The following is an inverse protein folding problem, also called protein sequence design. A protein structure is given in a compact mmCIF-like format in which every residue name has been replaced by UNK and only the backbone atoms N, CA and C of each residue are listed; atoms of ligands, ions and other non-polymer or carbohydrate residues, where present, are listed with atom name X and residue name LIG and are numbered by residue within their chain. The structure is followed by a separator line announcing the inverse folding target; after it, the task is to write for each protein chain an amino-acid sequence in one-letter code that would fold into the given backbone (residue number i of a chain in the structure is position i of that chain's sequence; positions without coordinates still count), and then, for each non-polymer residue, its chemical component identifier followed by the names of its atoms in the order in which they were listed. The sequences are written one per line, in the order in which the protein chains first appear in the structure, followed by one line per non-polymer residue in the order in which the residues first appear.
data_IF_526145018239
#
_entry.id   IF_526145018239
#
_cell.length_a   1.000
_cell.length_b   1.000
_cell.length_c   1.000
_cell.angle_alpha   90.00
_cell.angle_beta   90.00
_cell.angle_gamma   90.00
#
_symmetry.space_group_name_H-M   'P 1'
#
loop_
_entity.id
_entity.type
_entity.pdbx_description
1 polymer ?
#
# COMPACT_ATOMS: atom_id res chain seq x y z
N UNK A 1 8.07 -3.96 24.29
CA UNK A 1 8.56 -2.65 23.78
C UNK A 1 6.79 -2.43 22.83
N UNK A 2 6.31 -1.60 23.81
CA UNK A 2 4.57 -1.53 23.28
C UNK A 2 4.64 -0.73 21.34
N UNK A 3 4.03 -0.81 20.80
CA UNK A 3 4.52 -0.21 19.45
C UNK A 3 4.33 1.15 19.97
N UNK A 4 5.09 2.24 18.79
CA UNK A 4 4.93 3.89 19.43
C UNK A 4 3.88 4.42 18.86
N UNK A 5 2.60 4.58 19.21
CA UNK A 5 1.43 4.49 18.69
C UNK A 5 1.64 6.39 18.50
N UNK A 6 1.22 6.54 17.26
CA UNK A 6 0.79 7.92 16.79
C UNK A 6 0.43 8.82 18.11
N UNK A 7 0.29 9.92 18.74
CA UNK A 7 -0.25 10.58 19.76
C UNK A 7 -1.25 10.73 18.71
N UNK A 8 -2.39 11.04 19.63
CA UNK A 8 -4.02 11.07 19.38
C UNK A 8 -4.30 11.79 19.42
N UNK A 9 -4.87 12.64 18.16
CA UNK A 9 -5.36 13.72 17.46
C UNK A 9 -4.40 14.54 16.00
N UNK A 10 -3.26 13.51 16.00
CA UNK A 10 -2.30 13.51 14.95
C UNK A 10 -2.74 13.99 13.69
N UNK A 11 -3.63 12.93 13.16
CA UNK A 11 -4.06 12.87 12.09
C UNK A 11 -5.33 13.80 12.28
N UNK A 12 -5.45 14.44 10.28
CA UNK A 12 -5.69 15.24 9.95
C UNK A 12 -7.15 15.03 8.86
N UNK A 13 -6.65 13.82 8.33
CA UNK A 13 -8.07 13.38 7.88
C UNK A 13 -8.43 12.14 7.56
N UNK A 14 -8.58 11.26 8.40
CA UNK A 14 -8.11 10.00 8.45
C UNK A 14 -9.35 8.83 8.04
N UNK A 15 -9.37 8.32 7.01
CA UNK A 15 -10.52 7.15 6.82
C UNK A 15 -10.13 5.77 7.07
N UNK A 16 -10.82 5.18 7.49
CA UNK A 16 -11.12 3.80 8.03
C UNK A 16 -10.99 2.67 6.44
N UNK A 17 -9.92 1.76 6.94
CA UNK A 17 -10.29 0.39 5.59
C UNK A 17 -10.75 -0.13 5.93
N UNK A 18 -12.31 -0.35 5.42
CA UNK A 18 -13.51 -1.03 5.61
C UNK A 18 -13.07 -2.75 4.63
N UNK A 19 -12.03 -3.23 4.43
CA UNK A 19 -11.99 -4.40 3.72
C UNK A 19 -11.54 -5.68 4.47
N UNK A 20 -11.90 -6.80 4.16
CA UNK A 20 -11.81 -8.43 4.53
C UNK A 20 -10.54 -9.04 4.32
N UNK A 21 -9.52 -9.23 4.57
CA UNK A 21 -8.50 -9.96 4.15
C UNK A 21 -7.99 -11.14 5.37
N UNK A 22 -7.40 -12.02 4.60
CA UNK A 22 -6.89 -13.36 4.91
C UNK A 22 -6.24 -13.23 6.54
N UNK A 23 -6.61 -13.91 7.39
CA UNK A 23 -5.88 -13.57 8.44
C UNK A 23 -4.00 -13.81 8.30
N UNK A 24 -3.82 -15.07 7.68
CA UNK A 24 -1.75 -15.05 7.67
C UNK A 24 -1.42 -13.38 7.42
N UNK A 25 -2.24 -13.01 5.93
CA UNK A 25 -1.60 -11.54 5.30
C UNK A 25 -2.03 -10.69 6.76
N UNK A 26 -3.03 -10.28 7.24
CA UNK A 26 -3.11 -9.46 8.89
C UNK A 26 -2.15 -10.02 9.56
N UNK A 27 -1.62 -10.90 9.81
CA UNK A 27 -0.92 -11.41 10.78
C UNK A 27 0.72 -10.80 10.62
N UNK A 28 0.77 -11.26 9.22
CA UNK A 28 2.30 -10.63 8.24
C UNK A 28 2.13 -9.24 8.53
N UNK A 29 1.50 -8.13 7.77
CA UNK A 29 1.46 -7.12 8.22
C UNK A 29 1.45 -6.48 9.56
N UNK A 30 0.90 -6.84 10.50
CA UNK A 30 0.94 -6.81 12.00
C UNK A 30 2.56 -6.99 12.62
N UNK A 31 2.86 -8.04 12.11
CA UNK A 31 4.61 -8.10 12.71
C UNK A 31 5.66 -7.44 11.90
N UNK A 32 5.54 -6.83 10.26
CA UNK A 32 5.82 -6.10 9.91
C UNK A 32 6.14 -5.20 10.56
N UNK A 33 5.04 -4.08 10.85
CA UNK A 33 4.38 -2.89 11.51
C UNK A 33 4.94 -2.94 12.80
N UNK A 34 5.13 -4.04 13.70
CA UNK A 34 5.79 -4.23 15.55
C UNK A 34 7.24 -3.85 14.97
N UNK A 35 7.90 -5.01 14.29
CA UNK A 35 9.56 -4.58 13.96
C UNK A 35 9.71 -3.12 13.30
N UNK A 36 9.15 -2.41 12.59
CA UNK A 36 9.27 -0.77 11.90
C UNK A 36 8.94 0.14 13.37
N UNK A 37 8.32 -0.28 14.75
CA UNK A 37 8.09 0.52 15.34
C UNK A 37 6.56 1.16 15.31
N UNK A 38 6.13 1.44 14.39
CA UNK A 38 4.64 1.83 13.82
C UNK A 38 3.78 1.27 13.66
N UNK A 39 2.28 1.72 13.81
CA UNK A 39 1.08 1.08 13.33
C UNK A 39 0.79 0.39 12.10
N UNK A 40 -0.16 -0.50 11.65
CA UNK A 40 0.03 -1.26 10.63
C UNK A 40 -0.76 -0.18 9.40
N UNK A 41 -1.48 0.61 10.34
CA UNK A 41 -1.83 1.85 8.75
C UNK A 41 -0.76 2.78 8.95
N UNK A 42 -0.26 2.93 9.62
CA UNK A 42 1.26 3.92 9.04
C UNK A 42 2.06 3.07 7.99
N UNK A 43 1.90 1.85 8.38
CA UNK A 43 2.62 1.01 7.51
C UNK A 43 1.86 0.65 5.98
N UNK A 44 0.92 0.38 6.12
CA UNK A 44 -0.05 0.66 4.77
C UNK A 44 -0.09 2.30 4.05
N UNK A 45 -0.05 3.38 4.71
CA UNK A 45 0.21 4.47 4.14
C UNK A 45 2.07 4.66 3.79
N UNK A 46 2.63 4.54 4.01
CA UNK A 46 4.49 4.13 3.93
C UNK A 46 4.27 3.18 2.83
N UNK A 47 3.69 2.08 2.66
CA UNK A 47 3.51 1.08 1.18
C UNK A 47 3.18 1.71 0.42
N UNK A 48 1.77 2.43 0.31
CA UNK A 48 1.28 3.09 -0.87
C UNK A 48 2.61 4.27 -1.72
N UNK A 49 2.72 4.87 -0.94
CA UNK A 49 3.83 6.03 -1.05
C UNK A 49 4.97 5.46 -1.92
N UNK A 50 5.60 4.32 -1.53
CA UNK A 50 6.41 4.04 -2.06
C UNK A 50 6.26 2.51 -3.22
N UNK A 51 4.91 2.63 -3.49
CA UNK A 51 4.54 1.73 -4.44
C UNK A 51 5.31 2.22 -5.97
N UNK A 52 6.01 0.90 -6.76
CA UNK A 52 6.66 1.30 -7.95
C UNK A 52 5.01 0.88 -9.03
N UNK A 53 4.71 2.01 -9.87
CA UNK A 53 3.62 1.81 -10.97
C UNK A 53 4.39 1.87 -12.03
N UNK A 54 3.42 1.28 -12.57
CA UNK A 54 3.48 1.36 -14.56
C UNK A 54 2.64 3.08 -14.73
N UNK A 55 3.33 3.00 -16.11
CA UNK A 55 2.23 4.20 -17.04
C UNK A 55 0.73 3.76 -16.99
N UNK A 56 0.56 2.43 -16.26
CA UNK A 56 -1.22 2.53 -16.16
C UNK A 56 -1.55 2.91 -14.71
N UNK A 57 -0.67 2.83 -13.64
CA UNK A 57 -0.72 3.23 -12.55
C UNK A 57 -1.61 2.30 -11.74
N UNK A 58 -1.05 1.02 -11.90
CA UNK A 58 -1.08 0.12 -11.37
C UNK A 58 0.63 -0.36 -10.70
N UNK A 59 0.45 -1.53 -9.62
CA UNK A 59 1.70 -1.96 -9.52
C UNK A 59 2.37 -2.83 -10.80
N UNK A 60 3.92 -2.65 -10.27
CA UNK A 60 4.73 -3.04 -11.39
C UNK A 60 4.73 -4.69 -11.70
N UNK A 61 3.92 -5.58 -10.42
CA UNK A 61 4.03 -6.73 -10.01
C UNK A 61 2.33 -7.17 -10.38
N UNK A 62 1.95 -6.73 -10.93
CA UNK A 62 0.37 -6.66 -11.27
C UNK A 62 0.15 -7.01 -12.71
N UNK A 63 -0.72 -7.82 -13.16
CA UNK A 63 -0.36 -8.44 -14.33
C UNK A 63 -1.08 -6.68 -15.27
N UNK A 64 -0.54 -6.85 -16.51
CA UNK A 64 -0.75 -5.43 -17.03
C UNK A 64 -2.25 -5.29 -17.64
N UNK A 65 -2.82 -4.47 -17.58
CA UNK A 65 -3.54 -4.52 -18.07
C UNK A 65 -4.15 -4.87 -19.36
N UNK A 66 -5.18 -5.26 -20.30
CA UNK A 66 -5.00 -4.62 -21.46
C UNK A 66 -5.11 -3.62 -22.55
N UNK A 67 -4.12 -3.13 -22.73
CA UNK A 67 -4.39 -2.26 -24.00
C UNK A 67 -4.72 -2.23 -24.53
N UNK A 68 -6.12 -2.74 -25.01
CA UNK A 68 -7.37 -2.54 -26.04
C UNK A 68 -7.19 -0.78 -26.90
N UNK A 69 -6.59 -0.90 -28.14
CA UNK A 69 -6.64 0.84 -28.68
C UNK A 69 -5.38 1.10 -28.64
N UNK A 70 -4.34 0.94 -27.96
CA UNK A 70 -3.27 1.51 -28.03
C UNK A 70 -2.48 1.01 -29.15
N UNK A 71 -2.21 2.32 -29.99
CA UNK A 71 -1.28 1.58 -31.00
C UNK A 71 -0.04 2.25 -30.92
N UNK A 72 0.82 0.95 -31.01
CA UNK A 72 2.18 0.82 -31.13
C UNK A 72 2.67 2.72 -31.49
N UNK A 73 2.94 3.19 -31.03
CA UNK A 73 4.06 4.46 -31.74
C UNK A 73 5.10 4.00 -31.63
N UNK A 74 5.32 3.30 -32.89
CA UNK A 74 6.65 3.00 -33.27
C UNK A 74 7.77 4.62 -33.35
N UNK A 75 9.05 4.42 -32.80
CA UNK A 75 9.87 5.20 -33.14
C UNK A 75 11.23 4.78 -33.72
N UNK A 76 11.43 5.20 -34.37
CA UNK A 76 12.29 4.69 -35.27
C UNK A 76 13.54 4.45 -35.25
#
# INVERSE_FOLDING_TARGET
MAPRRLPRGTRVDAVSLGYKIERPQKERLDAIARNAGVSSAVLIEKMIDHLELTDQGIPVWWEPLPRDGELPIDSA
#
